data_IF_218511698283
#
_entry.id   IF_218511698283
#
_cell.length_a   1.000
_cell.length_b   1.000
_cell.length_c   1.000
_cell.angle_alpha   90.00
_cell.angle_beta   90.00
_cell.angle_gamma   90.00
#
_symmetry.space_group_name_H-M   'P 1'
#
loop_
_entity.id
_entity.type
_entity.pdbx_description
1 polymer ?
#
# COMPACT_ATOMS: atom_id res chain seq x y z
N UNK A 1 20.86 -1.66 9.04
CA UNK A 1 21.45 -1.46 7.93
C UNK A 1 20.36 -0.81 6.88
N UNK A 2 21.51 0.66 7.15
CA UNK A 2 20.71 1.54 6.05
C UNK A 2 21.12 3.14 6.78
N UNK A 3 22.56 3.51 6.34
CA UNK A 3 22.94 4.64 6.57
C UNK A 3 23.01 5.38 4.66
N UNK A 4 23.15 4.79 4.03
CA UNK A 4 22.91 4.91 2.52
C UNK A 4 21.96 4.47 1.96
N UNK A 5 20.55 5.22 1.46
CA UNK A 5 19.23 4.26 1.16
C UNK A 5 19.55 4.67 -0.69
N UNK A 6 20.38 4.93 -1.23
CA UNK A 6 21.21 4.88 -2.74
C UNK A 6 19.94 5.31 -3.07
N UNK A 7 19.29 6.25 -3.00
CA UNK A 7 17.92 7.50 -3.95
C UNK A 7 17.90 7.53 -4.57
N UNK A 8 19.26 8.44 -5.30
CA UNK A 8 19.74 9.03 -6.45
C UNK A 8 20.65 8.20 -7.47
N UNK A 9 21.53 6.57 -7.25
CA UNK A 9 22.15 6.34 -7.80
C UNK A 9 22.32 4.64 -7.88
N UNK A 10 22.57 3.71 -8.27
CA UNK A 10 22.54 2.07 -8.28
C UNK A 10 22.63 0.96 -6.78
N UNK A 11 21.93 0.70 -6.50
CA UNK A 11 22.23 -0.02 -5.38
C UNK A 11 23.90 -0.76 -5.65
N UNK A 12 25.03 -0.62 -5.22
CA UNK A 12 26.31 -1.69 -5.01
C UNK A 12 25.64 -3.05 -5.36
N UNK A 13 26.93 -3.95 -5.83
CA UNK A 13 26.13 -5.68 -6.12
C UNK A 13 26.58 -5.74 -4.74
N UNK A 14 27.76 -5.79 -4.09
CA UNK A 14 28.03 -6.50 -2.75
C UNK A 14 26.99 -6.05 -1.65
N UNK A 15 26.10 -5.19 -1.68
CA UNK A 15 24.81 -4.46 -0.77
C UNK A 15 23.66 -5.53 -1.23
N UNK A 16 24.02 -7.06 -1.72
CA UNK A 16 22.72 -7.72 -2.32
C UNK A 16 22.58 -8.89 -0.81
N UNK A 17 21.46 -8.59 -1.26
CA UNK A 17 20.17 -9.17 0.09
C UNK A 17 19.06 -10.24 -0.42
N UNK A 18 19.11 -11.40 0.07
CA UNK A 18 18.23 -12.39 -0.03
C UNK A 18 16.70 -12.13 -0.45
N UNK A 19 16.18 -13.14 -1.15
CA UNK A 19 14.48 -12.62 -1.39
C UNK A 19 14.00 -12.74 -0.43
N UNK A 20 14.32 -14.12 0.44
CA UNK A 20 13.22 -14.00 2.14
C UNK A 20 13.35 -13.22 2.93
N UNK A 21 14.38 -12.34 2.80
CA UNK A 21 14.61 -11.40 3.87
C UNK A 21 13.89 -9.90 3.44
N UNK A 22 14.07 -9.72 1.95
CA UNK A 22 13.03 -8.94 1.38
C UNK A 22 11.44 -8.82 1.64
N UNK A 23 10.61 -10.48 1.44
CA UNK A 23 9.27 -10.78 1.89
C UNK A 23 9.34 -10.39 3.30
N UNK A 24 10.14 -10.58 4.18
CA UNK A 24 10.31 -10.44 5.53
C UNK A 24 9.71 -8.79 5.92
N UNK A 25 10.70 -8.13 5.24
CA UNK A 25 10.31 -6.84 5.75
C UNK A 25 8.68 -6.27 4.93
N UNK A 26 8.53 -6.27 4.00
CA UNK A 26 7.38 -6.70 3.25
C UNK A 26 6.20 -7.13 4.25
N UNK A 27 6.15 -8.07 4.67
CA UNK A 27 5.20 -8.58 5.32
C UNK A 27 5.06 -8.12 6.65
N UNK A 28 6.71 -7.81 7.31
CA UNK A 28 6.33 -6.59 8.90
C UNK A 28 5.75 -5.58 7.86
N UNK A 29 5.75 -4.71 6.79
CA UNK A 29 5.38 -3.54 6.84
C UNK A 29 3.98 -3.57 6.92
N UNK A 30 3.74 -5.56 6.07
CA UNK A 30 1.43 -5.25 5.73
C UNK A 30 1.25 -5.55 7.15
N UNK A 31 1.77 -6.01 8.41
CA UNK A 31 1.48 -6.48 9.41
C UNK A 31 0.75 -4.25 9.81
N UNK A 32 0.07 -4.13 9.60
CA UNK A 32 -0.36 -2.66 9.93
C UNK A 32 -1.63 -2.97 9.60
N UNK A 33 -2.72 -1.78 10.60
CA UNK A 33 -4.10 -1.65 11.38
C UNK A 33 -4.43 -1.71 9.97
N UNK A 34 -4.49 -1.20 8.53
CA UNK A 34 -5.88 -1.12 7.64
C UNK A 34 -5.40 -2.10 6.76
N UNK A 35 -4.31 -2.90 6.68
CA UNK A 35 -4.79 -4.38 6.51
C UNK A 35 -5.58 -5.33 7.37
N UNK A 36 -5.64 -5.13 8.38
CA UNK A 36 -6.63 -5.88 9.06
C UNK A 36 -7.92 -5.32 8.88
N UNK A 37 -8.16 -4.03 9.16
CA UNK A 37 -9.41 -3.38 8.63
C UNK A 37 -9.93 -3.96 7.27
N UNK A 38 -9.37 -3.76 6.34
CA UNK A 38 -9.30 -4.40 4.86
C UNK A 38 -9.81 -5.83 4.81
N UNK A 39 -8.88 -6.84 5.81
CA UNK A 39 -9.79 -7.85 5.46
C UNK A 39 -10.99 -8.07 6.36
N UNK A 40 -11.32 -7.39 7.46
CA UNK A 40 -12.43 -7.64 8.49
C UNK A 40 -13.50 -6.80 7.49
N UNK A 41 -13.22 -5.89 6.89
CA UNK A 41 -14.54 -5.55 5.55
C UNK A 41 -14.62 -6.54 4.86
N UNK A 42 -13.70 -6.68 4.18
CA UNK A 42 -14.18 -7.55 3.11
C UNK A 42 -14.86 -9.47 3.95
N UNK A 43 -14.85 -9.82 5.01
CA UNK A 43 -15.16 -10.84 5.60
C UNK A 43 -16.54 -10.24 5.98
N UNK A 44 -17.07 -9.55 6.49
CA UNK A 44 -18.02 -8.54 6.67
C UNK A 44 -19.13 -8.91 5.54
N UNK A 45 -18.97 -8.08 4.32
CA UNK A 45 -19.06 -7.95 3.48
C UNK A 45 -19.43 -9.45 2.10
N UNK A 46 -19.01 -10.49 2.64
CA UNK A 46 -18.60 -11.55 1.86
C UNK A 46 -18.91 -13.05 2.67
N UNK A 47 -19.02 -12.92 3.80
CA UNK A 47 -18.90 -14.06 4.48
C UNK A 47 -17.10 -14.60 4.52
N UNK A 48 -16.97 -15.44 5.31
CA UNK A 48 -15.61 -16.26 5.47
C UNK A 48 -15.16 -16.90 3.93
N UNK A 49 -15.44 -17.51 3.71
CA UNK A 49 -15.14 -18.84 2.81
C UNK A 49 -14.89 -17.82 1.06
N UNK A 50 -16.12 -16.87 0.80
CA UNK A 50 -16.18 -15.62 -0.89
C UNK A 50 -14.93 -14.94 0.01
N UNK A 51 -14.81 -14.44 1.04
CA UNK A 51 -13.65 -13.48 1.67
C UNK A 51 -12.12 -14.11 1.23
N UNK A 52 -12.44 -15.27 2.01
CA UNK A 52 -10.58 -16.19 1.32
C UNK A 52 -10.38 -16.32 0.21
N UNK A 53 -11.18 -16.82 -0.56
CA UNK A 53 -11.20 -16.99 -2.17
C UNK A 53 -10.77 -15.24 -2.79
N UNK A 54 -11.24 -14.35 -2.93
CA UNK A 54 -11.43 -12.92 -3.00
C UNK A 54 -9.59 -12.16 -2.79
N UNK A 55 -9.40 -12.16 -1.22
CA UNK A 55 -8.15 -12.20 -0.86
C UNK A 55 -6.73 -13.60 -1.46
N UNK A 56 -7.47 -14.97 -1.81
CA UNK A 56 -6.08 -15.45 -2.16
C UNK A 56 -5.89 -15.01 -4.30
N UNK A 57 -7.09 -14.58 -4.61
CA UNK A 57 -7.31 -14.00 -6.25
C UNK A 57 -6.58 -12.27 -6.50
N UNK A 58 -6.53 -11.92 -5.25
CA UNK A 58 -6.03 -10.46 -5.32
C UNK A 58 -4.31 -10.52 -4.68
N UNK A 59 -3.88 -11.88 -4.47
CA UNK A 59 -3.01 -12.36 -3.83
C UNK A 59 -2.04 -12.79 -5.31
N UNK A 60 -2.60 -13.39 -6.20
CA UNK A 60 -2.48 -13.68 -7.52
C UNK A 60 -1.96 -12.42 -7.79
N UNK A 61 -2.75 -11.48 -8.31
CA UNK A 61 -2.88 -10.51 -9.15
C UNK A 61 -1.27 -9.83 -8.82
N UNK A 62 -1.41 -9.15 -7.78
CA UNK A 62 -0.46 -8.90 -6.47
C UNK A 62 0.90 -9.49 -6.53
N UNK A 63 0.72 -10.38 -6.74
CA UNK A 63 2.37 -11.64 -6.85
C UNK A 63 2.53 -11.51 -8.12
N UNK A 64 1.83 -11.33 -9.50
CA UNK A 64 2.07 -11.32 -10.69
C UNK A 64 2.88 -9.77 -10.96
N UNK A 65 2.28 -9.05 -10.97
CA UNK A 65 2.73 -7.58 -10.60
C UNK A 65 3.67 -7.33 -9.81
N UNK A 66 4.05 -7.58 -8.77
CA UNK A 66 5.15 -7.80 -7.59
C UNK A 66 6.38 -8.65 -7.94
N UNK A 67 6.08 -9.38 -8.34
CA UNK A 67 7.03 -10.60 -8.52
C UNK A 67 8.09 -9.84 -9.87
N UNK A 68 6.93 -9.64 -11.21
CA UNK A 68 7.43 -8.15 -12.21
C UNK A 68 8.33 -7.20 -11.54
N UNK A 69 7.63 -6.25 -11.51
CA UNK A 69 8.38 -5.23 -10.78
C UNK A 69 9.83 -5.82 -9.95
N UNK A 70 9.47 -6.79 -9.44
CA UNK A 70 10.49 -7.22 -8.52
C UNK A 70 12.01 -7.18 -9.06
N UNK A 71 11.62 -8.39 -10.47
CA UNK A 71 12.64 -8.62 -11.01
C UNK A 71 13.13 -7.31 -12.19
N UNK A 72 12.53 -6.67 -12.67
CA UNK A 72 12.97 -5.30 -12.81
C UNK A 72 13.67 -4.33 -11.88
N UNK A 73 13.11 -4.75 -10.60
CA UNK A 73 14.25 -3.54 -9.62
C UNK A 73 15.53 -4.44 -9.64
N UNK A 74 14.94 -5.82 -9.01
CA UNK A 74 16.94 -6.56 -9.22
C UNK A 74 17.76 -6.13 -10.64
N UNK A 75 17.46 -6.23 -11.46
CA UNK A 75 17.98 -5.89 -12.36
C UNK A 75 18.63 -4.60 -13.02
N UNK A 76 17.85 -3.46 -12.45
CA UNK A 76 18.04 -1.98 -12.78
C UNK A 76 18.91 -1.29 -11.65
N UNK A 77 18.11 -2.23 -10.45
CA UNK A 77 19.12 -1.45 -9.08
C UNK A 77 19.19 -0.14 -8.67
N UNK A 78 17.78 0.41 -9.35
CA UNK A 78 17.48 1.67 -9.56
C UNK A 78 16.51 1.74 -8.17
N UNK A 79 15.73 2.68 -7.97
CA UNK A 79 14.25 3.33 -7.35
C UNK A 79 13.43 2.97 -8.22
N UNK A 80 12.13 2.81 -8.03
CA UNK A 80 10.92 2.98 -9.03
C UNK A 80 10.67 4.16 -9.07
N UNK A 81 11.48 5.08 -8.61
CA UNK A 81 11.01 6.59 -9.36
C UNK A 81 12.04 7.02 -10.07
N UNK A 82 13.14 5.97 -10.39
CA UNK A 82 13.98 6.43 -11.81
C UNK A 82 13.11 5.68 -12.77
N UNK A 83 13.01 4.32 -12.31
CA UNK A 83 12.83 3.23 -13.20
C UNK A 83 11.22 3.36 -14.07
N UNK A 84 10.60 4.49 -13.56
CA UNK A 84 9.16 5.21 -14.46
C UNK A 84 9.60 6.20 -15.04
N UNK A 85 10.42 6.72 -14.98
CA UNK A 85 11.51 7.65 -16.19
C UNK A 85 11.63 7.53 -17.26
N UNK A 86 12.16 5.80 -17.72
CA UNK A 86 11.94 5.42 -18.53
C UNK A 86 10.58 5.42 -19.49
N UNK A 87 9.82 4.97 -18.51
CA UNK A 87 8.23 4.76 -19.42
C UNK A 87 7.33 5.98 -19.87
N UNK A 88 7.79 6.40 -18.61
CA UNK A 88 6.88 7.86 -18.95
C UNK A 88 7.63 9.52 -19.07
N UNK A 89 8.68 9.28 -19.45
CA UNK A 89 10.00 10.54 -19.53
C UNK A 89 9.99 11.06 -18.06
N UNK A 90 10.71 12.44 -18.15
CA UNK A 90 11.12 13.16 -16.92
C UNK A 90 10.05 13.34 -16.19
N UNK A 91 9.03 14.42 -16.88
CA UNK A 91 7.90 14.89 -16.61
C UNK A 91 6.54 14.04 -16.36
N UNK A 92 6.66 13.28 -17.20
CA UNK A 92 5.63 12.51 -16.96
C UNK A 92 5.98 11.28 -15.39
N UNK A 93 6.97 11.15 -15.07
CA UNK A 93 7.35 10.07 -14.26
C UNK A 93 7.06 10.77 -12.18
N UNK A 94 7.54 12.58 -12.94
CA UNK A 94 7.20 13.78 -11.81
C UNK A 94 5.95 13.72 -11.38
N UNK A 95 5.11 13.20 -12.37
CA UNK A 95 3.66 12.73 -11.91
C UNK A 95 2.94 11.74 -11.20
N UNK A 96 3.82 10.50 -11.66
CA UNK A 96 3.48 9.28 -11.13
C UNK A 96 4.01 9.55 -10.13
N UNK A 97 4.97 9.95 -9.94
CA UNK A 97 5.97 9.90 -8.57
C UNK A 97 4.97 10.59 -7.02
N UNK A 98 4.34 11.70 -7.61
CA UNK A 98 3.81 12.66 -7.05
C UNK A 98 2.07 11.44 -6.76
N UNK A 99 1.62 10.79 -7.58
CA UNK A 99 0.40 9.79 -7.34
C UNK A 99 0.95 9.00 -6.50
N UNK A 100 2.03 8.74 -5.95
CA UNK A 100 2.63 7.76 -5.16
C UNK A 100 2.91 8.78 -3.92
N UNK A 101 3.18 9.51 -3.90
CA UNK A 101 3.72 10.52 -2.67
C UNK A 101 1.84 10.78 -1.98
N UNK A 102 1.02 10.80 -2.97
CA UNK A 102 -0.44 11.41 -2.56
C UNK A 102 -0.89 10.39 -2.01
N UNK A 103 -0.38 8.83 -2.07
CA UNK A 103 -1.02 7.55 -1.48
C UNK A 103 -0.79 7.61 -0.30
N UNK A 104 0.63 7.68 -0.23
CA UNK A 104 1.55 7.71 1.15
C UNK A 104 0.64 8.59 2.12
N UNK A 105 0.40 10.00 1.81
CA UNK A 105 -0.22 11.10 2.62
C UNK A 105 -1.64 10.47 2.84
N UNK A 106 -2.19 9.74 2.06
CA UNK A 106 -3.64 9.47 2.79
C UNK A 106 -3.43 8.43 3.82
N UNK A 107 -2.43 7.50 3.19
CA UNK A 107 -2.27 6.05 4.14
C UNK A 107 -2.10 6.75 5.30
N UNK A 108 -1.18 7.84 5.82
CA UNK A 108 -1.15 8.35 6.82
C UNK A 108 -2.04 8.93 7.67
N UNK A 109 -3.29 9.66 6.42
CA UNK A 109 -4.68 10.13 7.28
C UNK A 109 -5.64 8.75 7.85
N UNK A 110 -5.23 7.72 6.98
CA UNK A 110 -6.46 6.77 7.63
C UNK A 110 -5.16 5.98 9.10
N UNK A 111 -4.02 6.00 8.66
CA UNK A 111 -3.45 4.75 10.18
C UNK A 111 -3.73 6.05 11.37
N UNK A 112 -3.26 7.35 11.12
CA UNK A 112 -3.49 8.71 11.86
C UNK A 112 -5.37 8.88 12.32
N UNK A 113 -6.28 8.76 11.61
CA UNK A 113 -7.71 7.94 11.63
C UNK A 113 -7.84 7.24 12.87
N UNK A 114 -7.46 5.47 12.64
CA UNK A 114 -7.50 4.69 13.24
C UNK A 114 -7.19 5.06 14.77
N UNK A 115 -5.77 5.59 14.75
CA UNK A 115 -5.01 5.91 16.04
C UNK A 115 -5.73 6.84 17.10
N UNK A 116 -6.35 8.26 16.33
CA UNK A 116 -7.33 8.71 16.79
C UNK A 116 -8.68 8.74 17.40
N UNK A 117 -9.14 7.77 16.62
CA UNK A 117 -10.29 6.86 17.02
C UNK A 117 -10.18 6.11 18.58
N UNK A 118 -8.87 5.60 18.64
CA UNK A 118 -8.40 4.35 19.89
C UNK A 118 -8.01 5.36 21.06
N UNK A 119 -7.25 6.74 20.81
CA UNK A 119 -6.93 7.42 21.78
C UNK A 119 -8.24 7.65 22.56
N UNK A 120 -9.01 8.62 22.05
CA UNK A 120 -10.75 9.27 21.88
C UNK A 120 -11.20 8.32 22.61
N UNK A 121 -11.22 6.73 22.01
CA UNK A 121 -12.35 6.04 23.47
C UNK A 121 -11.10 5.94 24.20
N UNK A 122 -10.38 5.41 24.08
CA UNK A 122 -9.32 4.51 25.35
C UNK A 122 -9.22 5.92 26.72
N UNK A 123 -9.15 7.09 26.51
CA UNK A 123 -9.44 8.71 27.17
C UNK A 123 -10.27 8.86 27.63
N UNK A 124 -11.68 8.50 27.07
CA UNK A 124 -13.17 8.79 27.44
C UNK A 124 -13.36 7.95 28.09
N UNK A 125 -13.11 6.62 27.72
CA UNK A 125 -13.77 5.50 29.04
C UNK A 125 -12.59 5.73 30.14
N UNK A 126 -11.87 5.64 29.97
CA UNK A 126 -10.61 5.66 31.26
C UNK A 126 -10.49 7.02 32.07
N UNK A 127 -10.83 8.25 31.49
CA UNK A 127 -10.67 9.30 31.84
C UNK A 127 -11.57 10.01 32.10
N UNK A 128 -13.02 10.22 31.08
CA UNK A 128 -14.01 11.23 31.01
C UNK A 128 -13.22 12.04 30.42
N UNK A 129 -12.83 12.04 29.29
CA UNK A 129 -12.08 13.31 28.95
C UNK A 129 -12.65 12.90 27.50
N UNK A 130 -13.41 13.90 26.65
CA UNK A 130 -13.43 13.66 25.50
C UNK A 130 -13.33 15.05 25.15
N UNK A 131 -11.99 14.72 24.12
CA UNK A 131 -12.00 16.22 23.34
C UNK A 131 -12.20 15.93 21.52
N UNK A 132 -12.65 14.50 20.93
CA UNK A 132 -12.60 14.28 19.65
C UNK A 132 -12.07 13.43 19.23
N UNK A 133 -12.32 12.34 18.01
CA UNK A 133 -11.00 12.34 17.26
C UNK A 133 -10.28 13.43 16.71
N UNK A 134 -10.74 14.35 15.66
CA UNK A 134 -10.39 15.50 15.70
C UNK A 134 -9.30 16.49 16.08
N UNK A 135 -9.21 16.12 17.12
CA UNK A 135 -8.09 17.16 18.02
C UNK A 135 -7.19 15.87 18.22
N UNK A 136 -7.57 14.38 18.31
CA UNK A 136 -6.55 13.20 18.99
C UNK A 136 -5.42 13.30 17.28
N UNK A 137 -6.34 13.43 15.60
CA UNK A 137 -5.91 13.83 15.05
C UNK A 137 -4.98 15.03 14.75
N UNK A 138 -5.16 15.80 15.21
CA UNK A 138 -3.94 16.70 15.11
C UNK A 138 -2.65 16.95 15.92
N UNK A 139 -3.29 16.31 17.36
CA UNK A 139 -2.09 15.81 18.37
C UNK A 139 -1.36 14.69 17.48
N UNK A 140 -1.45 14.04 17.64
CA UNK A 140 -1.04 12.53 17.15
C UNK A 140 -0.39 13.04 15.96
N UNK A 141 -0.94 13.43 14.53
CA UNK A 141 -0.24 13.58 13.85
C UNK A 141 0.91 14.80 13.41
N UNK A 142 0.60 15.99 14.30
CA UNK A 142 1.72 16.68 14.87
C UNK A 142 3.16 16.14 15.35
N UNK A 143 2.87 15.02 16.76
CA UNK A 143 3.61 14.40 17.35
C UNK A 143 4.19 13.95 15.91
N UNK A 144 3.48 12.87 15.40
CA UNK A 144 4.33 11.77 14.74
C UNK A 144 5.38 11.96 13.75
N UNK A 145 4.85 13.67 12.75
CA UNK A 145 5.93 14.72 11.36
C UNK A 145 6.76 14.81 11.95
N UNK A 146 6.76 15.44 13.77
CA UNK A 146 8.09 15.76 14.61
C UNK A 146 9.16 14.82 15.13
N UNK A 147 8.58 13.67 14.96
CA UNK A 147 9.74 12.79 15.45
C UNK A 147 10.12 11.96 14.06
N UNK A 148 9.37 11.63 13.40
CA UNK A 148 9.85 11.71 11.64
C UNK A 148 10.92 12.99 11.00
N UNK A 149 10.87 13.87 11.45
CA UNK A 149 11.69 15.00 11.37
C UNK A 149 13.13 14.82 12.24
N UNK A 150 13.17 14.88 13.01
CA UNK A 150 13.79 14.54 14.18
C UNK A 150 15.05 12.94 14.07
N UNK A 151 14.20 12.25 13.26
CA UNK A 151 15.05 11.41 12.78
C UNK A 151 14.82 9.53 12.24
N UNK A 152 14.43 9.29 11.28
CA UNK A 152 14.31 8.08 11.15
C UNK A 152 15.34 7.08 11.37
N UNK A 153 16.13 7.10 12.56
CA UNK A 153 17.00 6.50 13.13
C UNK A 153 16.73 5.26 14.18
N UNK A 154 15.70 5.85 14.30
CA UNK A 154 14.37 5.27 15.24
C UNK A 154 13.62 4.02 14.75
N UNK A 155 13.21 4.27 13.66
CA UNK A 155 12.06 3.52 13.19
C UNK A 155 12.57 2.02 12.80
N UNK A 156 13.35 1.24 12.60
CA UNK A 156 14.50 0.15 12.91
C UNK A 156 13.93 -0.38 13.58
N UNK A 157 14.40 -0.15 14.48
CA UNK A 157 14.20 -0.79 16.85
C UNK A 157 13.10 -0.39 16.70
N UNK A 158 12.43 0.40 16.26
CA UNK A 158 10.51 0.68 16.63
C UNK A 158 9.99 -0.46 15.78
N UNK A 159 9.90 -0.48 14.46
CA UNK A 159 9.14 -2.10 13.78
C UNK A 159 9.70 -3.48 14.07
N UNK A 160 10.84 -3.40 14.60
CA UNK A 160 11.78 -4.72 15.01
C UNK A 160 10.36 -5.31 16.17
N UNK A 161 10.07 -4.12 17.26
CA UNK A 161 9.06 -4.49 18.24
C UNK A 161 7.76 -4.98 18.09
N UNK A 162 7.03 -3.40 17.18
CA UNK A 162 5.93 -3.42 16.73
C UNK A 162 5.17 -4.35 15.99
N UNK A 163 5.88 -5.22 15.28
CA UNK A 163 5.99 -6.04 14.43
C UNK A 163 5.09 -7.51 14.72
N UNK A 164 6.06 -8.11 15.46
CA UNK A 164 6.06 -9.25 16.26
C UNK A 164 4.91 -9.20 17.79
N UNK A 165 4.85 -7.81 18.22
CA UNK A 165 3.78 -7.37 19.07
C UNK A 165 2.59 -7.92 18.17
N UNK A 166 2.14 -7.30 17.21
CA UNK A 166 1.35 -6.87 16.54
C UNK A 166 0.63 -8.39 16.02
N UNK A 167 1.45 -9.38 15.26
CA UNK A 167 1.36 -10.42 15.29
C UNK A 167 0.91 -11.63 16.30
N UNK A 168 1.42 -11.17 17.44
CA UNK A 168 1.31 -11.99 18.83
C UNK A 168 -0.57 -11.54 18.79
N UNK A 169 -0.17 -10.18 19.16
CA UNK A 169 -1.56 -9.81 19.33
C UNK A 169 -3.40 -10.14 18.73
N UNK A 170 -2.76 -10.19 17.25
CA UNK A 170 -3.42 -10.90 16.08
C UNK A 170 -3.61 -12.23 16.24
N UNK A 171 -3.08 -12.80 17.02
CA UNK A 171 -3.52 -14.73 17.02
C UNK A 171 -3.88 -14.76 18.73
N UNK A 172 -3.65 -14.02 19.38
CA UNK A 172 -4.30 -14.17 20.67
C UNK A 172 -5.94 -13.10 20.61
N UNK A 173 -6.05 -12.90 19.61
CA UNK A 173 -7.33 -11.98 19.62
C UNK A 173 -8.04 -13.36 19.12
N UNK A 174 -7.55 -13.74 17.89
CA UNK A 174 -8.01 -15.21 16.93
C UNK A 174 -8.61 -15.88 17.72
N UNK A 175 -7.71 -16.47 18.89
CA UNK A 175 -7.53 -17.62 19.87
C UNK A 175 -8.99 -17.37 20.96
N UNK A 176 -8.80 -16.05 21.33
CA UNK A 176 -10.27 -15.60 22.23
C UNK A 176 -11.64 -15.45 21.31
N UNK A 177 -11.85 -15.01 20.20
CA UNK A 177 -12.80 -14.89 19.25
C UNK A 177 -13.47 -16.78 18.90
N UNK A 178 -12.50 -17.09 18.60
CA UNK A 178 -12.36 -18.76 18.77
C UNK A 178 -13.37 -19.20 19.44
N UNK A 179 -12.84 -19.51 20.78
CA UNK A 179 -13.21 -19.37 22.13
C UNK A 179 -14.60 -18.88 22.24
N UNK A 180 -15.43 -18.01 21.98
CA UNK A 180 -16.48 -17.37 21.71
C UNK A 180 -17.51 -17.80 21.27
N UNK A 181 -17.34 -17.54 20.12
CA UNK A 181 -18.38 -18.55 19.23
C UNK A 181 -17.81 -19.80 18.21
N UNK A 182 -16.49 -20.50 18.55
CA UNK A 182 -16.29 -21.81 17.96
C UNK A 182 -15.68 -21.44 16.38
N UNK A 183 -14.91 -22.08 15.61
CA UNK A 183 -14.19 -21.78 14.56
C UNK A 183 -15.11 -22.06 13.39
N UNK A 184 -16.17 -23.05 13.72
CA UNK A 184 -17.85 -23.72 12.91
C UNK A 184 -18.36 -22.90 12.54
N UNK A 185 -18.63 -22.12 13.72
CA UNK A 185 -19.80 -20.93 13.93
C UNK A 185 -19.35 -19.62 12.97
N UNK A 186 -18.09 -18.99 13.16
CA UNK A 186 -17.27 -17.90 12.62
C UNK A 186 -17.43 -18.39 11.20
N UNK A 187 -17.04 -19.48 10.38
CA UNK A 187 -16.98 -19.71 9.34
C UNK A 187 -17.89 -19.96 8.45
N UNK A 188 -19.18 -19.91 8.85
CA UNK A 188 -20.55 -20.42 8.73
C UNK A 188 -21.08 -18.78 8.77
N UNK A 189 -20.60 -17.94 9.44
CA UNK A 189 -20.98 -16.40 9.49
C UNK A 189 -21.35 -15.63 7.88
N UNK A 190 -22.92 -15.94 7.91
CA UNK A 190 -22.83 -15.45 6.32
C UNK A 190 -22.55 -13.40 6.32
N UNK A 191 -22.36 -13.64 4.96
CA UNK A 191 -21.39 -12.01 4.59
C UNK A 191 -22.99 -11.20 4.83
N UNK A 192 -22.74 -9.77 4.67
CA UNK A 192 -23.71 -9.10 4.40
C UNK A 192 -24.87 -8.77 3.36
N UNK A 193 -23.51 -9.17 2.44
CA UNK A 193 -24.48 -9.53 0.56
C UNK A 193 -24.24 -7.86 0.32
N UNK A 194 -23.61 -6.67 0.87
CA UNK A 194 -23.35 -5.14 0.20
C UNK A 194 -22.66 -5.08 -0.30
N UNK A 195 -21.21 -6.20 -0.58
CA UNK A 195 -20.14 -5.82 -1.47
C UNK A 195 -20.49 -7.06 -2.03
N UNK A 196 -19.94 -6.96 -3.41
CA UNK A 196 -19.76 -8.26 -4.65
C UNK A 196 -18.14 -8.76 -4.58
N UNK A 197 -17.94 -9.90 -4.89
CA UNK A 197 -16.82 -10.61 -4.96
C UNK A 197 -15.85 -9.81 -6.00
N UNK A 198 -16.19 -9.26 -6.88
CA UNK A 198 -15.51 -8.07 -7.95
C UNK A 198 -14.93 -6.85 -7.66
N UNK A 199 -16.14 -6.13 -6.40
CA UNK A 199 -15.75 -5.11 -5.76
C UNK A 199 -14.58 -5.55 -4.47
N UNK A 200 -14.74 -6.47 -4.34
CA UNK A 200 -13.65 -6.98 -2.82
C UNK A 200 -12.27 -7.43 -3.49
N UNK A 201 -12.18 -8.18 -4.30
CA UNK A 201 -11.18 -7.58 -5.40
C UNK A 201 -10.56 -6.92 -5.78
N UNK A 202 -11.03 -5.92 -6.06
CA UNK A 202 -10.96 -4.76 -6.29
C UNK A 202 -9.99 -3.72 -5.43
N UNK A 203 -10.74 -3.71 -4.25
CA UNK A 203 -10.23 -2.87 -2.89
C UNK A 203 -9.49 -3.44 -2.60
N UNK A 204 -9.03 -5.16 -2.50
CA UNK A 204 -7.85 -5.61 -1.83
C UNK A 204 -6.40 -5.47 -2.84
N UNK A 205 -6.86 -5.48 -4.38
CA UNK A 205 -5.88 -5.21 -5.16
C UNK A 205 -5.81 -3.92 -5.70
N UNK A 206 -6.36 -2.43 -4.96
CA UNK A 206 -6.20 -1.12 -4.87
C UNK A 206 -5.66 -1.20 -4.00
N UNK A 207 -6.03 -1.03 -2.72
CA UNK A 207 -5.03 -0.95 -1.18
C UNK A 207 -3.68 -1.71 -1.37
N UNK A 208 -3.40 -2.54 -2.23
CA UNK A 208 -1.71 -2.83 -2.01
C UNK A 208 -0.69 -2.59 -3.15
N UNK A 209 -1.78 -2.14 -4.42
CA UNK A 209 -0.62 -2.36 -5.86
C UNK A 209 -0.05 -0.89 -5.60
N UNK A 210 -0.05 -0.04 -5.11
CA UNK A 210 1.57 0.69 -4.77
C UNK A 210 2.46 0.08 -4.48
N UNK A 211 2.64 -0.85 -3.10
CA UNK A 211 3.21 -1.94 -2.60
C UNK A 211 4.04 -2.68 -3.72
N UNK A 212 3.11 -3.34 -4.69
CA UNK A 212 3.41 -3.95 -5.65
C UNK A 212 3.86 -3.17 -7.00
N UNK A 213 3.79 -2.11 -7.15
CA UNK A 213 4.16 -1.46 -7.98
C UNK A 213 5.72 -0.60 -7.34
N UNK A 214 5.73 -0.53 -6.12
CA UNK A 214 7.04 0.45 -5.91
C UNK A 214 8.08 -0.85 -5.34
N UNK A 215 7.65 -1.98 -5.63
CA UNK A 215 8.29 -2.89 -4.89
C UNK A 215 10.12 -2.99 -5.46
N UNK A 216 10.50 -2.53 -6.40
CA UNK A 216 12.23 -2.20 -7.32
C UNK A 216 12.40 -1.03 -5.75
N UNK A 217 11.56 -0.49 -5.20
CA UNK A 217 12.62 -0.06 -3.82
C UNK A 217 13.57 -0.28 -2.77
N UNK A 218 12.49 -2.06 -2.52
CA UNK A 218 13.41 -2.55 -2.03
C UNK A 218 14.03 -3.93 -3.00
N UNK A 219 13.37 -4.39 -3.97
CA UNK A 219 14.49 -5.37 -4.61
C UNK A 219 15.23 -4.71 -5.54
N UNK A 220 15.71 -3.34 -5.27
CA UNK A 220 17.04 -2.78 -5.94
C UNK A 220 17.91 -3.59 -5.05
N UNK A 221 17.60 -3.99 -3.88
CA UNK A 221 19.27 -5.03 -3.06
C UNK A 221 19.08 -6.32 -3.11
N UNK A 222 18.33 -6.82 -4.37
CA UNK A 222 18.44 -8.14 -4.90
C UNK A 222 19.56 -9.17 -5.07
N UNK A 223 20.19 -9.76 -4.75
CA UNK A 223 21.31 -10.54 -5.30
C UNK A 223 21.24 -10.80 -6.55
N UNK A 224 20.24 -11.49 -7.24
CA UNK A 224 19.64 -12.01 -8.18
C UNK A 224 18.05 -11.83 -8.33
N UNK A 225 17.77 -11.72 -9.68
CA UNK A 225 16.12 -11.82 -10.11
C UNK A 225 15.13 -12.94 -9.46
N UNK A 226 15.31 -14.03 -9.02
CA UNK A 226 14.65 -14.83 -8.38
C UNK A 226 14.34 -14.38 -6.93
N UNK A 227 15.70 -13.31 -5.92
CA UNK A 227 15.41 -12.74 -5.33
C UNK A 227 14.36 -12.06 -5.09
N UNK A 228 14.26 -11.03 -5.89
CA UNK A 228 13.52 -10.07 -6.18
C UNK A 228 11.82 -10.64 -6.15
N UNK A 229 11.35 -11.67 -7.34
CA UNK A 229 9.90 -12.11 -7.73
C UNK A 229 9.90 -13.18 -6.19
N UNK A 230 10.41 -13.52 -5.50
CA UNK A 230 10.58 -14.52 -4.11
C UNK A 230 9.95 -13.44 -3.18
N UNK A 231 10.71 -12.56 -3.30
CA UNK A 231 10.17 -11.25 -2.22
C UNK A 231 9.30 -10.84 -2.36
N UNK A 232 8.63 -10.42 -3.03
CA UNK A 232 7.33 -10.10 -4.01
C UNK A 232 6.05 -11.23 -3.73
N UNK A 233 6.43 -12.78 -4.02
CA UNK A 233 5.22 -13.41 -4.21
C UNK A 233 5.37 -14.39 -2.30
N UNK A 234 6.47 -14.02 -1.22
CA UNK A 234 5.98 -14.37 -0.28
C UNK A 234 5.66 -12.96 0.93
N UNK A 235 5.16 -11.72 0.52
CA UNK A 235 4.48 -10.63 0.67
C UNK A 235 3.24 -11.05 0.39
N UNK A 236 2.72 -11.02 -1.47
CA UNK A 236 1.34 -10.92 -1.18
C UNK A 236 0.94 -12.29 -1.51
N UNK A 237 1.09 -13.48 -1.44
CA UNK A 237 0.69 -14.17 -1.34
C UNK A 237 0.70 -14.97 0.06
N UNK A 238 1.45 -15.76 0.23
CA UNK A 238 1.00 -16.55 1.73
C UNK A 238 1.09 -14.94 2.99
N UNK A 239 2.10 -14.29 2.33
CA UNK A 239 1.90 -13.21 3.57
C UNK A 239 0.45 -12.42 3.84
N UNK A 240 0.35 -11.98 2.44
CA UNK A 240 -0.81 -10.91 3.16
C UNK A 240 -2.45 -12.16 2.92
N UNK A 241 -2.34 -13.15 2.80
CA UNK A 241 -3.43 -13.98 3.30
C UNK A 241 -3.35 -14.26 4.66
N UNK A 242 -2.40 -14.79 4.95
CA UNK A 242 -2.67 -14.47 6.76
C UNK A 242 -3.12 -13.78 7.21
N UNK A 243 -2.38 -12.72 6.59
CA UNK A 243 -2.58 -11.10 7.44
C UNK A 243 -4.09 -11.07 7.35
N UNK A 244 -4.64 -11.00 6.39
CA UNK A 244 -6.47 -10.90 6.04
C UNK A 244 -6.98 -12.31 6.41
N UNK A 245 -6.44 -12.92 6.72
CA UNK A 245 -7.69 -14.12 7.31
C UNK A 245 -7.82 -14.45 8.58
N UNK A 246 -6.55 -13.92 9.32
CA UNK A 246 -6.69 -13.68 10.91
C UNK A 246 -7.58 -12.45 11.20
N UNK A 247 -7.49 -11.19 10.45
CA UNK A 247 -7.99 -10.25 10.71
C UNK A 247 -9.79 -10.70 10.20
N UNK A 248 -10.22 -11.75 9.65
CA UNK A 248 -11.87 -12.40 9.42
C UNK A 248 -12.15 -12.62 10.23
N UNK A 249 -11.30 -13.41 11.76
CA UNK A 249 -12.19 -14.11 12.56
C UNK A 249 -12.28 -13.29 13.49
N UNK A 250 -12.13 -12.30 14.06
CA UNK A 250 -12.42 -11.32 15.31
C UNK A 250 -13.55 -10.58 14.75
N UNK A 251 -13.55 -10.41 13.44
CA UNK A 251 -14.76 -9.15 12.38
C UNK A 251 -15.93 -10.50 12.23
N UNK A 252 -16.08 -11.35 11.85
CA UNK A 252 -17.29 -12.41 12.07
C UNK A 252 -17.62 -12.71 13.39
N UNK A 253 -16.81 -13.24 14.15
CA UNK A 253 -17.10 -13.98 15.46
C UNK A 253 -17.64 -12.40 16.51
N UNK A 254 -17.45 -11.26 16.21
CA UNK A 254 -18.08 -10.35 17.61
C UNK A 254 -18.89 -9.29 16.27
N UNK A 255 -18.69 -9.28 14.82
CA UNK A 255 -19.38 -8.28 14.67
C UNK A 255 -18.49 -7.14 14.62
N UNK A 256 -17.26 -6.85 14.54
CA UNK A 256 -16.41 -5.68 15.18
C UNK A 256 -15.28 -5.67 13.65
N UNK A 257 -15.28 -4.58 13.30
CA UNK A 257 -14.14 -4.84 11.85
C UNK A 257 -13.26 -3.82 13.26
N UNK A 258 -13.28 -3.37 13.85
CA UNK A 258 -11.97 -3.02 14.17
C UNK A 258 -11.49 -3.82 15.37
N UNK A 259 -10.03 -4.33 15.11
CA UNK A 259 -9.32 -5.00 16.03
C UNK A 259 -9.28 -4.84 17.21
N UNK A 260 -9.33 -3.49 17.29
CA UNK A 260 -8.91 -2.82 18.64
C UNK A 260 -9.94 -2.94 19.37
N UNK A 261 -11.47 -2.39 19.02
CA UNK A 261 -12.72 -2.56 19.75
C UNK A 261 -12.70 -4.23 20.68
N UNK A 262 -12.54 -5.08 19.11
CA UNK A 262 -12.17 -6.43 19.99
C UNK A 262 -11.80 -6.38 21.15
N UNK A 263 -10.49 -6.21 21.04
CA UNK A 263 -9.39 -6.52 22.38
C UNK A 263 -9.85 -6.17 23.32
N UNK A 264 -10.80 -4.52 23.45
CA UNK A 264 -11.13 -3.97 24.54
C UNK A 264 -12.63 -5.00 24.94
N UNK A 265 -12.86 -5.49 24.33
CA UNK A 265 -14.40 -6.35 24.21
C UNK A 265 -13.59 -7.91 25.13
N UNK A 266 -12.15 -8.16 25.00
CA UNK A 266 -11.90 -9.31 25.67
C UNK A 266 -11.17 -8.50 27.21
N UNK A 267 -11.40 -7.14 27.17
CA UNK A 267 -10.63 -6.88 28.84
C UNK A 267 -9.34 -6.10 28.67
N UNK A 268 -9.12 -5.67 27.24
CA UNK A 268 -7.60 -5.63 27.19
C UNK A 268 -7.19 -4.16 26.71
N UNK A 269 -7.83 -2.85 27.77
CA UNK A 269 -8.12 -1.93 26.80
C UNK A 269 -6.87 -1.03 26.70
N UNK A 270 -5.51 -1.28 27.64
CA UNK A 270 -4.30 -0.47 28.08
C UNK A 270 -3.75 -1.26 26.83
N UNK A 271 -3.67 -2.41 26.88
CA UNK A 271 -2.19 -3.37 25.58
C UNK A 271 -2.85 -3.04 24.56
N UNK A 272 -4.03 -2.57 24.24
CA UNK A 272 -4.53 -2.65 22.71
C UNK A 272 -4.65 -1.30 22.03
N UNK A 273 -4.47 -0.06 23.36
CA UNK A 273 -4.27 1.57 23.23
C UNK A 273 -2.67 1.62 22.83
N UNK A 274 -1.63 0.61 23.56
CA UNK A 274 -0.28 0.77 23.41
C UNK A 274 0.01 0.40 22.00
N UNK A 275 -0.32 -1.10 21.80
CA UNK A 275 0.05 -1.60 20.65
C UNK A 275 -0.76 -0.91 19.40
N UNK A 276 -1.90 -0.70 19.60
CA UNK A 276 -2.51 0.85 18.38
C UNK A 276 -1.42 1.63 17.75
N UNK A 277 -1.34 2.38 19.33
CA UNK A 277 -0.08 3.66 19.32
C UNK A 277 1.33 3.19 18.27
N UNK A 278 1.71 2.27 18.71
CA UNK A 278 3.32 2.02 18.04
C UNK A 278 2.73 1.31 16.83
N UNK A 279 1.76 0.92 16.57
CA UNK A 279 1.62 0.50 14.79
C UNK A 279 1.44 1.54 14.15
N UNK A 280 0.33 2.40 14.66
CA UNK A 280 0.04 3.34 13.79
C UNK A 280 1.51 4.40 13.64
N UNK A 281 2.15 4.83 14.79
CA UNK A 281 3.33 5.31 14.60
C UNK A 281 4.48 4.91 13.71
N UNK A 282 4.48 3.96 13.91
CA UNK A 282 5.87 2.63 12.48
C UNK A 282 4.73 2.58 11.42
N UNK A 283 3.56 2.60 11.23
CA UNK A 283 3.30 2.76 9.83
C UNK A 283 3.34 3.94 9.40
N UNK A 284 3.08 5.16 10.15
CA UNK A 284 2.97 6.62 9.78
C UNK A 284 4.05 6.70 9.69
N UNK A 285 5.31 6.83 10.32
CA UNK A 285 6.56 6.85 9.87
C UNK A 285 7.28 6.00 8.56
N UNK A 286 6.50 5.01 8.08
CA UNK A 286 7.21 4.16 6.65
C UNK A 286 6.44 5.03 6.11
N UNK A 287 5.17 5.68 6.16
CA UNK A 287 4.37 6.76 4.70
C UNK A 287 5.34 7.77 4.75
N UNK A 288 5.73 8.26 5.95
CA UNK A 288 6.30 9.91 5.46
C UNK A 288 7.18 9.58 5.12
N UNK A 289 8.46 8.48 5.42
CA UNK A 289 9.37 8.13 4.88
C UNK A 289 9.62 7.71 3.13
N UNK A 290 8.44 7.06 3.01
CA UNK A 290 7.78 6.64 1.73
C UNK A 290 7.90 7.91 0.52
N UNK A 291 6.86 8.43 0.96
CA UNK A 291 6.58 10.05 0.46
C UNK A 291 7.87 10.69 -0.13
N UNK A 292 8.22 11.26 1.05
CA UNK A 292 9.70 11.97 1.24
C UNK A 292 10.21 11.35 0.37
N UNK A 293 10.64 9.92 -0.09
CA UNK A 293 11.36 9.18 -0.91
C UNK A 293 10.99 9.47 -2.42
N UNK A 294 9.76 9.42 -2.62
CA UNK A 294 9.06 9.74 -4.19
C UNK A 294 9.36 11.12 -4.25
N UNK A 295 8.96 11.89 -3.40
CA UNK A 295 9.45 13.03 -4.03
C UNK A 295 10.83 13.92 -4.14
N UNK A 296 11.51 13.55 -3.13
CA UNK A 296 13.03 13.85 -3.15
C UNK A 296 14.08 13.39 -4.10
N UNK A 297 13.63 11.90 -4.65
CA UNK A 297 13.67 11.53 -5.97
C UNK A 297 13.70 11.99 -7.02
N UNK A 298 12.53 12.41 -7.43
CA UNK A 298 12.28 13.24 -8.48
C UNK A 298 12.23 15.14 -8.34
N UNK A 299 12.25 15.79 -7.14
CA UNK A 299 12.49 16.91 -6.97
C UNK A 299 14.07 17.10 -6.36
N UNK A 300 14.74 17.03 -6.71
CA UNK A 300 16.14 17.01 -6.09
C UNK A 300 16.53 18.45 -5.14
N UNK A 301 15.93 19.74 -5.53
CA UNK A 301 15.89 20.75 -4.32
C UNK A 301 15.62 21.08 -3.78
N UNK A 302 13.86 19.99 -3.09
CA UNK A 302 13.19 20.13 -2.28
C UNK A 302 13.49 18.99 -0.78
N UNK A 303 13.80 19.65 0.03
CA UNK A 303 14.79 18.97 1.30
C UNK A 303 13.33 17.79 2.15
N UNK A 304 14.27 16.12 2.85
CA UNK A 304 13.03 15.60 2.87
C UNK A 304 11.91 16.15 3.86
N UNK A 305 12.75 16.03 4.85
CA UNK A 305 11.59 17.24 5.90
C UNK A 305 10.79 18.03 5.46
N UNK A 306 10.71 19.57 4.46
CA UNK A 306 9.84 19.67 3.96
C UNK A 306 8.69 18.80 3.57
N UNK A 307 9.25 17.70 2.22
CA UNK A 307 8.13 16.76 1.75
C UNK A 307 7.16 16.49 3.34
N UNK A 308 7.88 15.71 4.31
CA UNK A 308 7.50 15.68 5.78
C UNK A 308 6.43 16.00 6.19
N UNK A 309 6.83 17.07 6.26
CA UNK A 309 5.35 18.54 6.94
C UNK A 309 4.61 18.39 6.30
N UNK A 310 4.67 18.70 4.45
CA UNK A 310 3.18 18.70 3.91
C UNK A 310 2.65 17.34 3.42
N UNK A 311 3.34 16.30 3.76
CA UNK A 311 2.54 15.11 3.62
C UNK A 311 2.22 14.75 4.80
N UNK A 312 2.71 14.85 6.36
CA UNK A 312 1.78 14.83 7.35
C UNK A 312 0.47 16.07 7.94
N UNK A 313 1.02 17.58 7.19
CA UNK A 313 -0.20 18.42 7.83
C UNK A 313 -1.27 17.73 6.15
N UNK A 314 -1.12 17.11 5.27
CA UNK A 314 -1.94 16.95 4.26
C UNK A 314 -2.90 15.75 4.86
N UNK A 315 -2.15 14.58 5.52
CA UNK A 315 -2.46 13.77 5.98
C UNK A 315 -3.56 13.61 7.34
N UNK A 316 -2.98 14.74 7.73
CA UNK A 316 -3.82 15.85 9.12
C UNK A 316 -5.09 15.82 8.40
N UNK A 317 -4.62 16.96 7.85
CA UNK A 317 -6.48 17.26 7.09
C UNK A 317 -6.88 16.67 6.95
N UNK A 318 -6.70 14.98 6.02
CA UNK A 318 -7.73 14.48 5.44
C UNK A 318 -8.22 13.23 6.95
N UNK A 319 -7.70 13.02 8.00
CA UNK A 319 -7.75 12.63 9.23
C UNK A 319 -8.86 13.54 9.50
N UNK A 320 -9.43 14.76 9.61
CA UNK A 320 -9.84 15.41 10.58
C UNK A 320 -11.53 15.66 9.71
N UNK A 321 -10.94 15.48 8.08
CA UNK A 321 -11.70 15.50 7.07
C UNK A 321 -12.57 14.04 6.89
N UNK A 322 -12.23 13.18 7.71
CA UNK A 322 -12.59 11.41 8.39
C UNK A 322 -12.45 10.58 6.74
N UNK A 323 -11.07 10.45 6.53
CA UNK A 323 -10.91 9.78 5.26
C UNK A 323 -11.13 8.49 5.96
N UNK A 324 -11.25 7.63 7.14
CA UNK A 324 -11.41 6.35 7.54
C UNK A 324 -12.92 6.32 6.93
N UNK A 325 -14.14 7.31 7.06
CA UNK A 325 -15.34 6.92 7.06
C UNK A 325 -15.63 6.86 5.24
N UNK A 326 -14.60 7.00 4.58
CA UNK A 326 -14.52 7.33 2.89
C UNK A 326 -13.80 5.90 2.55
N UNK A 327 -13.05 4.92 3.25
CA UNK A 327 -12.18 4.01 3.42
C UNK A 327 -12.64 3.36 2.21
N UNK A 328 -13.07 2.60 1.83
CA UNK A 328 -13.54 1.74 0.66
C UNK A 328 -13.32 2.88 -0.52
N UNK A 329 -14.11 3.51 -0.45
CA UNK A 329 -14.09 4.53 -1.40
C UNK A 329 -12.83 4.98 -2.04
N UNK A 330 -11.61 5.43 -0.87
CA UNK A 330 -10.18 5.43 -1.14
C UNK A 330 -9.76 3.97 -1.89
N UNK A 331 -10.16 2.95 -1.50
CA UNK A 331 -9.11 1.74 -1.82
C UNK A 331 -9.61 1.90 -3.26
N UNK A 332 -10.89 1.83 -3.82
CA UNK A 332 -11.39 2.24 -4.71
C UNK A 332 -10.94 3.21 -5.97
N UNK A 333 -10.55 4.22 -5.71
CA UNK A 333 -9.56 5.04 -6.33
C UNK A 333 -8.09 4.79 -6.67
N UNK A 334 -7.49 4.00 -5.58
CA UNK A 334 -6.31 3.04 -5.55
C UNK A 334 -6.02 2.06 -6.68
N UNK A 335 -6.96 1.17 -6.83
CA UNK A 335 -7.75 0.35 -7.59
C UNK A 335 -7.74 0.95 -9.21
N UNK A 336 -7.94 2.31 -9.35
CA UNK A 336 -8.15 2.77 -10.54
C UNK A 336 -6.68 3.47 -11.40
N UNK A 337 -6.49 4.24 -10.43
CA UNK A 337 -5.08 5.07 -10.38
C UNK A 337 -3.63 4.61 -10.79
N UNK A 338 -3.69 3.71 -9.77
CA UNK A 338 -2.15 2.83 -9.61
C UNK A 338 -1.99 1.78 -10.54
N UNK A 339 -2.95 0.95 -10.71
CA UNK A 339 -2.69 -0.39 -11.31
C UNK A 339 -2.32 0.19 -12.74
N UNK A 340 -3.22 1.10 -13.87
CA UNK A 340 -2.53 1.80 -14.71
C UNK A 340 -0.92 1.71 -15.08
N UNK A 341 -0.30 1.94 -14.15
CA UNK A 341 1.10 2.85 -13.69
C UNK A 341 2.14 2.03 -14.03
N UNK A 342 1.23 0.37 -12.79
CA UNK A 342 2.29 -0.50 -13.36
C UNK A 342 2.53 -1.49 -14.50
N UNK A 343 1.06 -1.38 -15.11
CA UNK A 343 0.93 -2.13 -16.40
C UNK A 343 1.80 -1.60 -17.56
N UNK A 344 1.75 -0.38 -17.57
CA UNK A 344 2.47 0.41 -18.53
C UNK A 344 4.11 0.58 -18.05
N UNK A 345 4.45 0.53 -17.18
CA UNK A 345 6.04 0.69 -17.23
C UNK A 345 6.33 -0.88 -16.75
N UNK A 346 5.67 -1.73 -16.72
CA UNK A 346 5.87 -3.06 -16.93
C UNK A 346 5.88 -3.50 -18.65
N UNK A 347 4.83 -3.24 -18.93
CA UNK A 347 5.18 -3.16 -20.65
C UNK A 347 6.21 -2.73 -21.41
N UNK A 348 6.82 -1.23 -21.06
CA UNK A 348 7.60 -0.35 -21.41
C UNK A 348 9.00 -1.44 -21.26
N UNK A 349 9.39 -1.90 -20.03
CA UNK A 349 10.83 -2.45 -19.95
C UNK A 349 10.95 -3.92 -20.62
N UNK A 350 9.81 -4.49 -20.84
CA UNK A 350 9.98 -5.49 -21.60
C UNK A 350 9.92 -5.16 -23.26
N UNK A 351 9.34 -4.44 -24.13
CA UNK A 351 9.10 -3.94 -25.10
C UNK A 351 10.13 -3.21 -24.86
N UNK A 352 11.11 -2.52 -24.76
CA UNK A 352 12.16 -1.43 -24.92
C UNK A 352 13.30 -2.10 -24.11
N UNK A 353 13.78 -3.13 -24.15
CA UNK A 353 14.98 -3.62 -22.64
C UNK A 353 16.09 -2.51 -23.24
N UNK A 354 16.71 -3.27 -24.33
CA UNK A 354 17.80 -1.89 -24.78
C UNK A 354 17.51 -0.68 -24.27
N UNK A 355 16.85 -0.01 -23.99
CA UNK A 355 17.00 1.84 -23.40
C UNK A 355 17.31 1.32 -22.18
N UNK A 356 16.76 0.38 -21.20
CA UNK A 356 17.02 -0.04 -19.92
C UNK A 356 18.50 -0.69 -20.22
N UNK A 357 18.76 -1.47 -20.52
CA UNK A 357 20.03 -1.42 -20.44
C UNK A 357 21.97 -0.82 -20.51
N UNK A 358 21.39 -0.07 -21.99
CA UNK A 358 22.08 0.65 -22.02
C UNK A 358 22.52 2.22 -21.41
N UNK A 359 21.87 2.84 -20.60
CA UNK A 359 21.54 4.38 -19.92
C UNK A 359 22.48 4.21 -19.08
N UNK A 360 22.79 5.86 -18.98
CA UNK A 360 23.82 6.21 -18.08
C UNK A 360 23.18 6.95 -16.78
N UNK A 361 23.51 6.84 -15.85
CA UNK A 361 23.49 7.82 -14.74
C UNK A 361 24.58 9.15 -14.38
N UNK A 362 24.24 10.63 -14.76
CA UNK A 362 25.16 11.71 -15.28
C UNK A 362 24.82 12.45 -13.62
N UNK A 363 25.50 13.39 -13.47
CA UNK A 363 25.08 14.14 -11.74
C UNK A 363 24.02 14.43 -12.10
N UNK A 364 22.72 14.85 -12.56
CA UNK A 364 21.77 15.09 -12.66
C UNK A 364 20.54 14.26 -12.50
N UNK A 365 20.69 12.55 -12.63
CA UNK A 365 20.36 11.69 -12.81
C UNK A 365 20.61 10.96 -14.20
N UNK A 366 19.42 10.30 -14.72
CA UNK A 366 19.29 9.38 -16.12
C UNK A 366 19.48 10.06 -17.36
N UNK A 367 20.65 9.90 -18.22
CA UNK A 367 21.11 10.44 -19.44
C UNK A 367 19.84 10.10 -20.56
N UNK A 368 19.90 11.14 -21.13
CA UNK A 368 19.05 10.50 -22.57
C UNK A 368 17.57 10.58 -22.46
N UNK A 369 17.14 10.81 -21.25
CA UNK A 369 15.23 10.26 -21.15
C UNK A 369 15.27 11.52 -21.90
N UNK A 370 13.76 11.09 -22.49
CA UNK A 370 12.78 12.06 -23.34
C UNK A 370 12.13 12.93 -21.77
N UNK A 371 11.62 14.23 -22.11
CA UNK A 371 10.97 15.01 -21.43
C UNK A 371 9.91 14.45 -21.34
N UNK A 372 8.64 13.65 -21.84
CA UNK A 372 7.90 13.33 -21.65
C UNK A 372 7.47 11.70 -22.63
N UNK A 373 6.66 11.11 -22.17
CA UNK A 373 6.11 9.96 -23.22
C UNK A 373 4.83 10.26 -23.28
N UNK A 374 3.93 10.96 -24.59
CA UNK A 374 2.53 11.00 -24.48
C UNK A 374 1.85 9.73 -24.68
N UNK A 375 2.47 8.79 -24.98
CA UNK A 375 2.15 7.12 -25.17
C UNK A 375 1.73 6.54 -24.13
N UNK A 376 2.54 6.96 -23.02
CA UNK A 376 2.19 6.47 -21.96
C UNK A 376 1.71 7.36 -20.64
N UNK A 377 1.46 8.17 -21.31
CA UNK A 377 0.37 9.22 -20.10
C UNK A 377 -1.00 8.97 -20.75
N UNK A 378 -1.01 8.90 -22.68
CA UNK A 378 -2.52 9.26 -22.96
C UNK A 378 -3.01 7.62 -22.51
N UNK A 379 -2.04 6.11 -22.65
CA UNK A 379 -2.38 5.00 -22.04
C UNK A 379 -2.91 4.85 -20.42
N UNK A 380 -2.09 6.18 -19.58
CA UNK A 380 -2.27 6.01 -18.43
C UNK A 380 -3.75 6.64 -18.12
N UNK A 381 -4.43 7.99 -18.75
CA UNK A 381 -5.25 8.78 -18.91
C UNK A 381 -6.62 7.66 -19.03
N UNK A 382 -6.42 7.44 -20.33
CA UNK A 382 -7.43 6.22 -20.98
C UNK A 382 -7.91 4.93 -19.99
N UNK A 383 -6.82 4.19 -19.73
CA UNK A 383 -7.25 3.34 -18.43
C UNK A 383 -7.57 3.44 -17.31
N UNK A 384 -7.23 4.51 -16.84
CA UNK A 384 -7.54 4.97 -15.71
C UNK A 384 -9.40 5.54 -15.83
N UNK A 385 -9.67 6.03 -16.60
CA UNK A 385 -10.66 6.03 -17.03
C UNK A 385 -11.46 5.27 -17.35
N UNK A 386 -11.26 4.19 -17.89
CA UNK A 386 -12.09 3.03 -18.16
C UNK A 386 -11.98 2.62 -16.55
N UNK A 387 -10.99 2.32 -15.99
CA UNK A 387 -11.17 1.45 -14.74
C UNK A 387 -12.04 2.37 -14.11
N UNK A 388 -12.23 3.59 -13.66
CA UNK A 388 -13.22 4.54 -12.99
C UNK A 388 -14.47 4.66 -13.62
N UNK A 389 -15.10 3.73 -15.08
CA UNK A 389 -15.94 4.29 -15.84
C UNK A 389 -16.60 2.14 -15.26
N UNK A 390 -15.81 1.80 -14.92
CA UNK A 390 -16.72 -0.09 -14.46
C UNK A 390 -16.16 -0.33 -13.14
N UNK A 391 -15.75 0.91 -12.54
CA UNK A 391 -15.97 0.87 -10.85
C UNK A 391 -17.05 0.99 -10.41
N UNK A 392 -17.91 0.70 -9.16
CA UNK A 392 -19.15 0.73 -8.78
C UNK A 392 -19.53 2.39 -8.47
N UNK A 393 -20.89 2.74 -8.82
CA UNK A 393 -21.04 4.10 -8.29
C UNK A 393 -21.15 4.52 -6.66
N UNK A 394 -21.44 3.47 -5.83
CA UNK A 394 -21.31 3.80 -4.57
C UNK A 394 -20.15 3.26 -4.19
N UNK A 395 -19.26 3.57 -3.43
CA UNK A 395 -18.83 4.87 -3.04
C UNK A 395 -18.45 5.65 -4.41
N UNK A 396 -17.60 5.45 -5.11
CA UNK A 396 -17.21 6.46 -5.91
C UNK A 396 -16.91 5.10 -7.51
N UNK A 397 -17.11 6.60 -8.28
CA UNK A 397 -17.50 5.40 -9.18
C UNK A 397 -17.87 5.87 -10.63
N UNK A 398 -18.10 5.28 -11.88
CA UNK A 398 -19.53 5.47 -13.03
C UNK A 398 -20.39 4.01 -12.66
N UNK A 399 -19.82 3.26 -12.85
CA UNK A 399 -20.31 1.83 -13.59
C UNK A 399 -21.05 1.95 -14.82
N UNK A 400 -20.88 2.24 -15.42
CA UNK A 400 -21.05 2.25 -16.44
C UNK A 400 -21.12 0.87 -17.39
N UNK A 401 -20.50 0.09 -17.19
CA UNK A 401 -20.37 -1.04 -17.92
C UNK A 401 -19.68 -2.35 -17.28
N UNK A 402 -19.40 -3.47 -17.20
CA UNK A 402 -18.63 -4.78 -16.41
C UNK A 402 -17.22 -4.87 -17.70
N UNK A 403 -16.31 -5.14 -17.86
CA UNK A 403 -15.25 -6.05 -18.40
C UNK A 403 -14.72 -7.15 -17.56
N UNK A 404 -14.50 -7.15 -16.88
CA UNK A 404 -14.21 -8.33 -15.83
C UNK A 404 -14.52 -8.45 -14.93
N UNK A 405 -15.88 -7.59 -14.42
CA UNK A 405 -15.96 -7.42 -13.03
C UNK A 405 -14.98 -6.62 -11.74
N UNK A 406 -13.57 -6.79 -12.14
CA UNK A 406 -12.91 -6.07 -11.40
C UNK A 406 -12.15 -4.96 -11.52
N UNK A 407 -12.59 -3.53 -11.09
CA UNK A 407 -12.16 -2.76 -12.17
C UNK A 407 -10.58 -2.50 -11.81
N UNK A 408 -10.09 -2.90 -10.73
CA UNK A 408 -8.44 -2.27 -11.33
C UNK A 408 -7.79 -3.69 -11.94
N UNK A 409 -8.44 -4.93 -12.10
CA UNK A 409 -7.89 -5.63 -13.11
C UNK A 409 -8.09 -4.63 -14.26
N UNK A 410 -9.60 -4.66 -14.63
CA UNK A 410 -9.43 -3.85 -16.09
C UNK A 410 -8.41 -2.39 -16.50
N UNK A 411 -8.09 -2.00 -15.65
CA UNK A 411 -7.31 -0.92 -15.42
C UNK A 411 -5.61 -1.28 -15.83
N UNK A 412 -5.24 -2.02 -14.93
CA UNK A 412 -4.11 -2.77 -15.45
C UNK A 412 -3.82 -3.73 -16.55
N UNK A 413 -5.07 -4.22 -17.24
CA UNK A 413 -4.87 -4.83 -18.47
C UNK A 413 -5.44 -3.74 -19.65
N UNK A 414 -6.17 -2.62 -19.11
CA UNK A 414 -6.33 -1.85 -20.72
C UNK A 414 -4.50 -1.00 -20.86
N UNK A 415 -4.54 -1.22 -19.70
CA UNK A 415 -3.01 0.37 -20.09
C UNK A 415 -2.02 -0.09 -20.62
N UNK A 416 -1.59 -1.62 -20.09
CA UNK A 416 -0.64 -2.34 -20.61
C UNK A 416 -1.37 -2.71 -22.25
N UNK A 417 -2.21 -2.84 -22.63
CA UNK A 417 -2.69 -3.07 -23.65
C UNK A 417 -2.54 -2.05 -24.84
N UNK A 418 -3.12 -0.71 -24.01
CA UNK A 418 -3.33 0.76 -24.89
C UNK A 418 -1.82 0.85 -25.11
N UNK A 419 -1.08 0.95 -24.08
CA UNK A 419 0.56 1.10 -24.54
C UNK A 419 1.35 0.43 -25.65
N UNK A 420 1.11 -1.04 -25.43
CA UNK A 420 1.61 -1.90 -26.12
C UNK A 420 1.17 -1.35 -27.96
N UNK A 421 -0.95 -1.31 -27.77
CA UNK A 421 -0.54 -0.89 -29.11
C UNK A 421 0.05 0.68 -29.60
N UNK A 422 -0.15 1.52 -29.09
CA UNK A 422 0.43 2.69 -29.45
C UNK A 422 1.88 2.69 -29.40
N UNK A 423 3.06 1.83 -28.83
CA UNK A 423 4.35 2.22 -29.09
C UNK A 423 4.48 1.40 -30.30
N UNK A 424 4.16 0.77 -30.78
CA UNK A 424 4.18 -0.42 -31.47
C UNK A 424 3.93 0.73 -33.36
N UNK A 425 2.55 0.93 -33.34
CA UNK A 425 1.98 1.81 -34.34
C UNK A 425 3.19 2.87 -34.67
N UNK A 426 3.81 3.35 -33.66
CA UNK A 426 4.61 5.25 -33.63
C UNK A 426 6.02 4.68 -33.71
N UNK A 427 6.17 3.09 -34.05
CA UNK A 427 8.06 2.76 -34.10
C UNK A 427 7.95 2.14 -35.45
N UNK A 428 7.02 2.14 -36.61
CA UNK A 428 7.03 2.12 -37.73
C UNK A 428 6.63 3.56 -38.45
#
# INVERSE_FOLDING_TARGET
MLFEDYARERVPTDKGVSGWRIGLIFIGVGLALPAFLTGATVAVGLGFYPAVVAVFISGIILSIVGMTTGVIGSRMRLSTYWITQFAFGRWGALLINFVFALTFFAWFGVSLSMFAQAIDQLVTEQFQIDLGRSAWSVIGGVMMVATAIWGFRGLDKLSLITVPLLAVLLLVTDWRAINLSSLSEIISTPGSGEMTMGVAISILVGGWMVGASILPDLSRYARRDADGALGAFLCFMPGLLLIMAAAMIPALALGEMDIIKAMVHFGWPVLSGVALTMAAWSTNDNNLYSASLSIVSAVPQIAKWQVTVIAGAFGIMLAVLGILDHFIGFLILLGVFVPPIAGIYITDYFMHRQKYDAHEMGPNGLVGIQKINVVAMVSWIVASALAFATSPKDPVGLELFQLTSIPALDGLLASAAIYFLLSRSLTK
#
